data_IF_607634044608
#
_entry.id   IF_607634044608
#
_cell.length_a   1.000
_cell.length_b   1.000
_cell.length_c   1.000
_cell.angle_alpha   90.00
_cell.angle_beta   90.00
_cell.angle_gamma   90.00
#
_symmetry.space_group_name_H-M   'P 1'
#
loop_
_entity.id
_entity.type
_entity.pdbx_description
1 polymer ?
#
# COMPACT_ATOMS: atom_id res chain seq x y z
N UNK A 1 -21.88 -11.95 32.27
CA UNK A 1 -23.19 -11.44 31.34
C UNK A 1 -23.23 -11.57 29.85
N UNK A 2 -24.05 -12.11 29.61
CA UNK A 2 -24.19 -12.81 28.54
C UNK A 2 -24.24 -12.03 26.83
N UNK A 3 -23.26 -12.66 25.67
CA UNK A 3 -23.01 -12.40 24.58
C UNK A 3 -24.37 -12.56 23.88
N UNK A 4 -25.01 -11.60 23.65
CA UNK A 4 -26.21 -11.32 22.57
C UNK A 4 -25.85 -11.13 21.52
N UNK A 5 -26.77 -12.47 20.77
CA UNK A 5 -26.38 -12.90 19.50
C UNK A 5 -26.47 -11.28 18.51
N UNK A 6 -25.34 -11.13 17.41
CA UNK A 6 -25.36 -11.20 15.94
C UNK A 6 -25.83 -11.63 15.02
N UNK A 7 -27.12 -11.55 14.47
CA UNK A 7 -27.60 -12.10 13.37
C UNK A 7 -26.43 -11.90 12.31
N UNK A 8 -25.91 -12.97 11.59
CA UNK A 8 -25.29 -13.34 10.20
C UNK A 8 -26.19 -13.31 8.54
N UNK A 9 -25.82 -12.05 8.56
CA UNK A 9 -26.61 -12.55 6.77
C UNK A 9 -25.50 -13.14 5.48
N UNK A 10 -26.19 -14.32 5.30
CA UNK A 10 -25.61 -14.96 4.25
C UNK A 10 -26.53 -14.68 2.74
N UNK A 11 -26.02 -13.71 2.09
CA UNK A 11 -26.28 -13.51 0.63
C UNK A 11 -25.18 -13.79 -0.12
N UNK A 12 -25.64 -15.18 -1.00
CA UNK A 12 -24.10 -15.88 -2.01
C UNK A 12 -24.39 -15.50 -2.75
N UNK A 13 -24.52 -14.51 -3.91
CA UNK A 13 -24.89 -14.12 -5.52
C UNK A 13 -23.75 -13.25 -5.75
N UNK A 14 -22.75 -12.59 -5.02
CA UNK A 14 -22.07 -10.97 -5.19
C UNK A 14 -20.67 -11.58 -6.03
N UNK A 15 -20.37 -11.38 -7.34
CA UNK A 15 -19.08 -11.62 -7.69
C UNK A 15 -18.38 -10.21 -7.78
N UNK A 16 -17.47 -10.18 -7.18
CA UNK A 16 -16.57 -9.01 -7.19
C UNK A 16 -15.30 -8.86 -8.31
N UNK A 17 -14.86 -8.18 -9.44
CA UNK A 17 -14.39 -7.78 -10.20
C UNK A 17 -13.12 -7.42 -10.34
N UNK A 18 -12.18 -7.20 -10.66
CA UNK A 18 -11.00 -7.96 -10.35
C UNK A 18 -10.05 -6.86 -11.58
N UNK A 19 -9.60 -5.98 -11.73
CA UNK A 19 -8.88 -5.32 -12.90
C UNK A 19 -7.05 -5.44 -12.73
N UNK A 20 -6.09 -5.41 -13.54
CA UNK A 20 -4.72 -5.36 -13.40
C UNK A 20 -3.94 -7.05 -13.95
N UNK A 21 -3.35 -7.10 -14.75
CA UNK A 21 -2.43 -8.28 -15.65
C UNK A 21 -1.07 -7.58 -14.82
N UNK A 22 -0.06 -9.16 -15.80
CA UNK A 22 1.14 -9.22 -15.97
C UNK A 22 1.83 -9.02 -17.24
N UNK A 23 3.10 -8.96 -17.40
CA UNK A 23 3.89 -8.89 -18.28
C UNK A 23 4.06 -9.97 -19.54
N UNK A 24 3.58 -10.33 -20.29
CA UNK A 24 4.47 -10.76 -21.71
C UNK A 24 3.85 -11.13 -22.73
N UNK A 25 3.86 -10.08 -23.70
CA UNK A 25 3.78 -10.46 -25.11
C UNK A 25 4.74 -9.07 -26.18
N UNK A 26 5.63 -10.27 -26.29
CA UNK A 26 7.14 -9.67 -27.50
C UNK A 26 6.03 -10.27 -28.74
N UNK A 27 6.61 -9.49 -29.59
CA UNK A 27 6.90 -9.49 -31.57
C UNK A 27 5.50 -9.50 -32.02
N UNK A 28 5.10 -8.44 -32.61
CA UNK A 28 4.49 -8.46 -34.08
C UNK A 28 5.01 -6.87 -34.29
N UNK A 29 5.84 -7.01 -35.13
CA UNK A 29 6.16 -5.92 -36.46
C UNK A 29 5.20 -5.36 -37.69
N UNK A 30 5.32 -4.54 -37.92
CA UNK A 30 4.49 -3.72 -39.36
C UNK A 30 3.45 -3.90 -39.60
N UNK A 31 2.68 -2.57 -38.99
CA UNK A 31 1.97 -1.79 -40.09
C UNK A 31 1.58 -0.67 -39.54
N UNK A 32 2.19 0.48 -40.46
CA UNK A 32 1.40 1.98 -39.84
C UNK A 32 -0.12 1.74 -40.83
N UNK A 33 -0.89 2.21 -39.94
CA UNK A 33 -1.87 3.26 -40.20
C UNK A 33 -3.35 3.83 -38.79
N UNK A 34 -3.05 5.26 -39.70
CA UNK A 34 -3.88 5.46 -38.28
C UNK A 34 -5.98 5.31 -38.13
N UNK A 35 -6.17 5.77 -37.20
CA UNK A 35 -7.95 5.30 -36.54
C UNK A 35 -8.04 4.32 -35.82
N UNK A 36 -8.01 4.52 -34.75
CA UNK A 36 -8.58 3.24 -34.21
C UNK A 36 -8.91 2.65 -32.42
N UNK A 37 -9.11 2.80 -31.69
CA UNK A 37 -9.83 2.03 -30.78
C UNK A 37 -9.08 1.03 -29.77
N UNK A 38 -8.81 1.96 -28.72
CA UNK A 38 -8.09 1.34 -26.98
C UNK A 38 -8.92 0.15 -27.03
N UNK A 39 -9.08 -0.92 -27.06
CA UNK A 39 -9.13 -2.47 -26.64
C UNK A 39 -7.95 -3.68 -26.32
N UNK A 40 -7.54 -3.50 -24.56
CA UNK A 40 -6.61 -4.85 -24.41
C UNK A 40 -7.60 -5.06 -23.56
N UNK A 41 -8.17 -6.28 -23.95
CA UNK A 41 -9.09 -6.92 -22.95
C UNK A 41 -8.88 -8.45 -23.34
N UNK A 42 -8.14 -9.02 -22.52
CA UNK A 42 -8.58 -10.30 -22.18
C UNK A 42 -7.45 -11.23 -21.04
N UNK A 43 -7.60 -11.20 -20.14
CA UNK A 43 -6.58 -12.73 -19.30
C UNK A 43 -7.40 -13.04 -18.62
N UNK A 44 -7.81 -14.74 -18.25
CA UNK A 44 -8.44 -15.55 -17.94
C UNK A 44 -8.07 -15.49 -16.21
N UNK A 45 -8.44 -14.87 -15.31
CA UNK A 45 -8.36 -14.92 -13.82
C UNK A 45 -9.25 -15.37 -12.99
N UNK A 46 -9.11 -16.63 -12.36
CA UNK A 46 -10.27 -17.17 -11.66
C UNK A 46 -10.66 -16.25 -10.42
N UNK A 47 -11.87 -16.26 -10.73
CA UNK A 47 -12.95 -15.14 -9.43
C UNK A 47 -13.16 -16.14 -8.45
N UNK A 48 -12.70 -15.18 -7.35
CA UNK A 48 -12.75 -15.54 -6.09
C UNK A 48 -14.28 -15.88 -5.51
N UNK A 49 -14.81 -16.95 -5.35
CA UNK A 49 -16.32 -17.20 -4.88
C UNK A 49 -16.48 -15.88 -2.94
N UNK A 50 -17.55 -15.45 -3.26
CA UNK A 50 -18.03 -14.75 -2.20
C UNK A 50 -17.94 -15.89 -0.73
N UNK A 51 -18.14 -16.99 -1.06
CA UNK A 51 -18.24 -18.17 0.08
C UNK A 51 -17.24 -18.55 0.53
N UNK A 52 -15.75 -18.64 -0.35
CA UNK A 52 -14.92 -18.65 0.60
C UNK A 52 -13.77 -17.41 1.17
N UNK A 53 -14.26 -16.01 1.31
CA UNK A 53 -13.99 -15.06 1.58
C UNK A 53 -13.73 -15.25 2.88
N UNK A 54 -12.61 -14.73 3.45
CA UNK A 54 -12.25 -14.95 5.18
C UNK A 54 -13.37 -13.32 5.67
N UNK A 55 -13.68 -13.43 6.29
CA UNK A 55 -14.50 -12.35 6.95
C UNK A 55 -16.15 -12.21 7.33
N UNK A 56 -16.45 -11.48 8.59
CA UNK A 56 -18.23 -11.91 8.42
C UNK A 56 -18.50 -10.25 8.49
N UNK A 57 -20.04 -9.90 7.32
CA UNK A 57 -20.23 -8.94 7.38
C UNK A 57 -21.60 -8.95 8.48
N UNK A 58 -21.40 -7.51 9.36
CA UNK A 58 -22.28 -7.38 10.22
C UNK A 58 -23.18 -6.25 9.47
N UNK A 59 -25.01 -6.82 9.79
CA UNK A 59 -26.35 -5.95 9.92
C UNK A 59 -25.92 -4.47 10.28
N UNK A 60 -25.69 -4.73 11.65
CA UNK A 60 -25.74 -3.67 12.60
C UNK A 60 -24.52 -2.96 12.28
N UNK A 61 -24.60 -1.58 12.74
CA UNK A 61 -23.75 -0.40 13.31
C UNK A 61 -22.67 -1.42 14.98
N UNK A 62 -21.46 -1.32 14.92
CA UNK A 62 -20.89 -1.60 16.11
C UNK A 62 -20.93 -0.35 16.56
N UNK A 63 -21.05 -0.73 18.08
CA UNK A 63 -21.25 0.20 19.20
C UNK A 63 -20.20 0.79 19.28
N UNK A 64 -18.80 0.59 19.19
CA UNK A 64 -17.55 0.81 19.65
C UNK A 64 -16.80 1.91 18.44
N UNK A 65 -17.61 2.08 17.26
CA UNK A 65 -17.06 2.88 16.38
C UNK A 65 -17.78 4.62 16.75
N UNK A 66 -16.83 5.22 16.90
CA UNK A 66 -17.26 6.80 16.80
C UNK A 66 -17.23 7.57 15.45
N UNK A 67 -16.71 6.75 14.07
CA UNK A 67 -16.64 7.73 12.98
C UNK A 67 -17.10 6.67 12.36
N UNK A 68 -18.23 7.28 11.26
CA UNK A 68 -18.46 6.63 10.38
C UNK A 68 -17.68 5.55 9.16
N UNK A 69 -16.94 6.26 8.90
CA UNK A 69 -15.78 5.66 7.91
C UNK A 69 -14.97 4.17 8.62
N UNK A 70 -15.21 4.34 10.10
CA UNK A 70 -14.70 3.00 10.45
C UNK A 70 -15.89 2.14 10.63
N UNK A 71 -16.93 2.55 11.08
CA UNK A 71 -18.00 1.74 11.42
C UNK A 71 -18.18 0.95 10.34
N UNK A 72 -18.17 1.80 8.91
CA UNK A 72 -18.55 0.66 7.85
C UNK A 72 -17.34 0.03 7.27
N UNK A 73 -16.20 0.16 7.19
CA UNK A 73 -14.77 -0.50 7.11
C UNK A 73 -15.08 -1.86 8.41
N UNK A 74 -15.05 -1.55 9.65
CA UNK A 74 -15.34 -2.91 10.49
C UNK A 74 -16.90 -3.39 9.63
N UNK A 75 -17.91 -3.11 9.54
CA UNK A 75 -19.45 -3.93 9.19
C UNK A 75 -19.27 -4.37 7.91
N UNK A 76 -18.57 -4.31 7.06
CA UNK A 76 -18.39 -4.40 5.65
C UNK A 76 -16.93 -5.64 5.31
N UNK A 77 -16.12 -5.85 6.89
CA UNK A 77 -15.49 -7.04 6.55
C UNK A 77 -14.33 -6.25 5.78
N UNK A 78 -13.76 -5.20 5.95
CA UNK A 78 -12.57 -4.50 5.27
C UNK A 78 -11.25 -4.51 6.13
N UNK A 79 -12.05 -4.08 7.75
CA UNK A 79 -10.56 -4.54 8.48
C UNK A 79 -10.79 -5.22 9.43
N UNK A 80 -10.33 -5.37 10.30
CA UNK A 80 -9.91 -6.44 11.38
C UNK A 80 -9.42 -5.73 12.92
N UNK A 81 -9.87 -5.46 13.85
CA UNK A 81 -8.86 -4.56 14.69
C UNK A 81 -8.04 -5.48 15.48
N UNK A 82 -6.86 -5.18 15.45
CA UNK A 82 -5.56 -5.81 16.25
C UNK A 82 -5.12 -5.51 17.42
N UNK A 83 -4.74 -4.41 17.24
CA UNK A 83 -4.49 -3.19 18.87
C UNK A 83 -4.75 -1.32 18.38
N UNK A 84 -4.85 -0.72 19.15
CA UNK A 84 -5.23 0.29 19.09
C UNK A 84 -4.25 1.12 17.86
N UNK A 85 -4.59 1.75 16.76
CA UNK A 85 -4.09 2.04 15.50
C UNK A 85 -3.77 0.95 14.78
N UNK A 86 -3.83 -0.20 15.35
CA UNK A 86 -3.28 -1.18 14.24
C UNK A 86 -4.54 -2.38 13.71
N UNK A 87 -4.78 -2.64 13.03
CA UNK A 87 -5.43 -3.15 11.87
C UNK A 87 -5.06 -4.36 11.12
N UNK A 88 -5.56 -5.30 10.46
CA UNK A 88 -5.35 -6.17 9.72
C UNK A 88 -6.50 -5.86 8.60
N UNK A 89 -5.68 -6.27 7.00
CA UNK A 89 -6.62 -5.58 6.18
C UNK A 89 -6.93 -6.96 5.31
N UNK A 90 -8.63 -6.95 5.39
CA UNK A 90 -9.30 -8.28 4.60
C UNK A 90 -8.85 -7.79 2.90
N UNK A 91 -9.13 -9.16 2.40
CA UNK A 91 -9.23 -9.32 1.01
C UNK A 91 -9.96 -8.03 0.09
N UNK A 92 -11.03 -6.96 0.41
CA UNK A 92 -11.71 -6.34 -0.39
C UNK A 92 -10.59 -5.03 -0.43
N UNK A 93 -10.24 -4.86 1.33
CA UNK A 93 -9.34 -3.60 1.40
C UNK A 93 -8.22 -3.23 0.69
N UNK A 94 -7.67 -5.00 0.39
CA UNK A 94 -6.17 -4.81 -0.30
C UNK A 94 -6.34 -5.19 -1.65
N UNK A 95 -7.18 -5.20 -2.00
CA UNK A 95 -7.82 -5.00 -3.44
C UNK A 95 -7.95 -3.47 -3.59
N UNK A 96 -8.07 -2.87 -3.27
CA UNK A 96 -8.87 -1.58 -3.50
C UNK A 96 -7.62 -0.30 -3.28
N UNK A 97 -6.69 -0.64 -1.87
CA UNK A 97 -5.56 -0.28 -1.85
C UNK A 97 -4.84 -0.71 -3.35
N UNK A 98 -4.73 -1.75 -3.43
CA UNK A 98 -3.70 -2.01 -5.21
C UNK A 98 -4.13 -0.72 -5.89
N UNK A 99 -5.61 -1.32 -6.18
CA UNK A 99 -5.94 -0.13 -7.26
C UNK A 99 -5.79 1.55 -7.23
N UNK A 100 -5.45 1.84 -5.66
CA UNK A 100 -5.37 3.08 -5.42
C UNK A 100 -3.56 3.40 -5.65
N UNK A 101 -2.75 2.92 -5.32
CA UNK A 101 -1.26 2.16 -5.24
C UNK A 101 -1.35 2.51 -7.55
N UNK A 102 -1.99 1.91 -7.61
CA UNK A 102 -1.81 1.84 -8.82
C UNK A 102 -1.86 3.43 -10.15
N UNK A 103 -2.79 4.05 -9.68
CA UNK A 103 -3.48 5.12 -10.01
C UNK A 103 -1.93 6.21 -9.40
N UNK A 104 -1.64 5.97 -8.41
CA UNK A 104 -0.11 7.28 -7.70
C UNK A 104 1.11 6.29 -8.45
N UNK A 105 1.02 5.19 -8.66
CA UNK A 105 2.23 4.96 -9.68
C UNK A 105 1.90 5.29 -11.29
N UNK A 106 1.02 5.48 -11.83
CA UNK A 106 0.41 5.87 -13.02
C UNK A 106 0.47 7.37 -13.46
N UNK A 107 0.69 7.95 -12.34
CA UNK A 107 0.62 9.32 -11.93
C UNK A 107 2.38 9.71 -11.56
N UNK A 108 2.89 8.96 -11.07
CA UNK A 108 4.23 9.56 -10.27
C UNK A 108 4.58 8.94 -11.89
N UNK A 109 5.11 7.61 -12.67
CA UNK A 109 5.34 7.47 -13.48
C UNK A 109 5.74 8.35 -14.71
N UNK A 110 4.66 9.05 -14.55
CA UNK A 110 4.39 10.71 -15.90
C UNK A 110 4.97 11.78 -15.74
N UNK A 111 5.72 11.34 -14.54
CA UNK A 111 6.79 12.72 -13.79
C UNK A 111 7.97 12.07 -13.78
N UNK A 112 8.32 11.06 -14.46
CA UNK A 112 9.53 9.87 -14.18
C UNK A 112 10.47 9.87 -12.70
N UNK A 113 8.63 9.65 -12.19
CA UNK A 113 8.95 9.41 -10.88
C UNK A 113 9.34 7.92 -10.68
N UNK A 114 10.78 7.57 -9.95
CA UNK A 114 11.48 6.22 -9.83
C UNK A 114 10.73 5.61 -8.20
N UNK A 115 9.64 4.67 -8.34
CA UNK A 115 9.41 4.04 -7.03
C UNK A 115 10.50 2.68 -6.85
N UNK A 116 10.79 3.26 -5.02
CA UNK A 116 12.05 2.38 -4.41
C UNK A 116 10.85 2.39 -3.25
N UNK A 117 11.64 1.05 -3.06
CA UNK A 117 11.19 0.23 -1.43
C UNK A 117 12.41 0.19 -0.25
N UNK A 118 12.12 1.13 0.62
CA UNK A 118 12.78 1.47 1.75
C UNK A 118 12.12 0.18 2.68
N UNK A 119 13.22 -0.40 3.67
CA UNK A 119 12.85 -1.21 4.76
C UNK A 119 12.16 -0.10 5.59
N UNK A 120 11.44 -1.01 6.65
CA UNK A 120 10.39 -0.91 7.96
C UNK A 120 11.57 0.02 9.19
N UNK A 121 12.30 -1.16 9.44
CA UNK A 121 13.32 -1.19 10.05
C UNK A 121 14.39 0.03 9.70
N UNK A 122 15.21 0.87 10.54
CA UNK A 122 16.39 1.59 10.03
C UNK A 122 17.56 1.33 11.65
N UNK A 123 18.79 1.23 11.18
CA UNK A 123 19.71 1.53 12.33
C UNK A 123 19.36 3.15 12.70
N UNK A 124 19.68 2.89 14.42
CA UNK A 124 19.37 4.41 14.67
C UNK A 124 20.92 5.34 14.19
N UNK A 125 21.73 4.93 14.37
CA UNK A 125 22.89 5.69 13.82
C UNK A 125 22.56 6.76 12.31
N UNK A 126 21.60 5.98 11.48
CA UNK A 126 21.20 6.94 10.43
C UNK A 126 20.58 8.67 10.80
N UNK A 127 19.65 7.94 12.21
CA UNK A 127 18.58 9.09 12.65
C UNK A 127 19.42 9.73 13.80
N UNK A 128 20.45 9.25 13.92
CA UNK A 128 21.52 10.48 14.78
C UNK A 128 22.42 10.93 14.06
N UNK A 129 22.54 10.69 12.71
CA UNK A 129 23.40 11.15 11.66
C UNK A 129 22.40 13.20 11.76
N UNK A 130 21.47 12.52 11.40
CA UNK A 130 19.91 13.43 10.77
C UNK A 130 20.18 14.34 11.97
N UNK A 131 20.12 13.89 13.16
CA UNK A 131 19.78 14.83 14.66
C UNK A 131 18.24 14.55 14.89
N UNK A 132 17.87 13.54 14.31
CA UNK A 132 16.15 13.39 14.47
C UNK A 132 16.15 12.65 15.74
N UNK A 133 16.76 11.82 15.86
CA UNK A 133 16.56 10.94 16.77
C UNK A 133 16.29 11.73 18.35
N UNK A 134 17.25 12.53 18.91
CA UNK A 134 16.89 12.64 19.88
C UNK A 134 15.81 14.32 20.24
N UNK A 135 15.14 14.79 18.78
CA UNK A 135 14.28 15.70 18.54
C UNK A 135 13.02 15.18 18.69
N UNK A 136 12.97 14.00 18.01
CA UNK A 136 11.23 13.02 18.15
C UNK A 136 11.24 12.55 19.82
N UNK A 137 10.53 12.87 20.10
CA UNK A 137 10.55 12.27 21.44
C UNK A 137 9.87 10.78 21.44
N UNK A 138 9.04 10.90 22.25
CA UNK A 138 7.74 9.21 22.50
C UNK A 138 7.53 8.54 21.33
N UNK A 139 7.23 9.33 19.74
CA UNK A 139 6.33 8.82 19.14
C UNK A 139 7.67 7.86 18.49
N UNK A 140 8.79 8.45 18.36
CA UNK A 140 9.51 7.33 17.76
C UNK A 140 9.86 6.29 18.22
N UNK A 141 9.49 4.63 17.79
CA UNK A 141 9.47 3.43 18.41
C UNK A 141 11.12 3.26 18.41
N UNK A 142 12.00 3.05 19.06
CA UNK A 142 13.13 2.41 19.35
C UNK A 142 13.60 1.16 20.13
N UNK A 143 13.66 0.39 19.73
CA UNK A 143 14.33 -1.13 19.88
C UNK A 143 15.35 -1.60 19.80
N UNK A 144 15.91 -2.50 21.00
CA UNK A 144 17.08 -3.09 20.07
C UNK A 144 17.23 -4.81 19.62
N UNK A 145 18.35 -4.78 19.14
CA UNK A 145 18.07 -6.19 18.34
C UNK A 145 18.99 -7.09 19.41
N UNK A 146 18.95 -8.30 19.15
CA UNK A 146 19.59 -9.44 19.94
C UNK A 146 20.93 -9.23 20.03
N UNK A 147 21.99 -8.34 19.61
CA UNK A 147 22.91 -7.98 19.15
C UNK A 147 23.51 -6.73 19.93
N UNK A 148 22.35 -6.58 20.35
CA UNK A 148 22.27 -4.91 21.06
C UNK A 148 22.38 -3.34 20.33
N UNK A 149 22.10 -3.94 19.30
CA UNK A 149 22.18 -2.92 18.03
C UNK A 149 21.00 -1.94 18.35
N UNK A 150 21.49 -0.44 18.44
CA UNK A 150 20.28 0.15 18.68
C UNK A 150 19.47 0.71 16.93
N UNK A 151 17.94 0.32 17.07
CA UNK A 151 17.24 0.50 15.72
C UNK A 151 15.69 1.25 16.19
N UNK A 152 15.15 1.59 14.97
CA UNK A 152 13.91 2.65 15.00
C UNK A 152 13.30 2.10 14.14
N UNK A 153 12.36 1.66 14.26
CA UNK A 153 10.95 1.47 13.67
C UNK A 153 11.16 3.10 12.70
N UNK A 154 11.00 3.43 11.33
CA UNK A 154 10.55 4.32 10.38
C UNK A 154 9.05 4.74 10.67
N UNK A 155 9.05 5.91 11.04
CA UNK A 155 7.75 6.76 11.24
C UNK A 155 8.17 7.16 9.42
N UNK A 156 8.94 7.63 8.89
CA UNK A 156 9.23 8.06 7.21
C UNK A 156 10.60 7.97 6.99
N UNK A 157 10.84 8.25 6.00
CA UNK A 157 11.86 7.52 5.18
C UNK A 157 12.96 8.64 4.42
N UNK A 158 12.71 9.90 5.15
CA UNK A 158 13.93 10.90 4.57
C UNK A 158 15.17 10.62 4.14
N UNK A 159 15.98 10.29 5.42
CA UNK A 159 17.14 9.63 6.24
C UNK A 159 17.64 8.25 5.22
N UNK A 160 16.68 7.30 4.99
CA UNK A 160 16.49 6.60 4.38
C UNK A 160 17.07 7.00 2.86
N UNK A 161 16.08 7.57 2.03
CA UNK A 161 16.57 8.35 0.76
C UNK A 161 17.56 9.34 0.69
N UNK A 162 17.82 9.41 1.94
CA UNK A 162 19.59 10.58 1.92
C UNK A 162 20.48 9.31 1.50
N UNK A 163 20.45 8.36 2.64
CA UNK A 163 21.45 7.29 2.51
C UNK A 163 21.51 6.45 1.32
N UNK A 164 20.45 6.45 0.51
CA UNK A 164 20.41 5.85 -0.65
C UNK A 164 21.05 6.21 -1.98
N UNK A 165 21.10 7.95 -1.81
CA UNK A 165 21.52 8.17 -3.40
C UNK A 165 22.99 9.30 -2.54
N UNK A 166 23.53 8.86 -1.42
CA UNK A 166 24.61 10.08 -1.20
C UNK A 166 25.74 9.65 -1.84
N UNK A 167 25.75 8.38 -2.44
CA UNK A 167 26.94 7.72 -3.07
C UNK A 167 27.17 8.07 -4.48
N UNK A 168 25.53 8.43 -5.02
CA UNK A 168 25.80 8.85 -6.79
C UNK A 168 25.15 10.53 -7.07
N UNK A 169 24.88 11.24 -6.16
CA UNK A 169 24.42 12.11 -6.34
C UNK A 169 25.72 13.37 -6.00
N UNK A 170 27.15 13.07 -6.43
CA UNK A 170 28.27 13.45 -6.14
C UNK A 170 28.42 14.87 -7.04
N UNK A 171 28.12 14.74 -7.85
CA UNK A 171 27.99 16.25 -8.94
C UNK A 171 26.62 16.83 -9.71
N UNK A 172 26.62 17.35 -9.53
CA UNK A 172 25.63 18.44 -9.83
C UNK A 172 24.81 17.96 -11.39
N UNK A 173 25.55 17.26 -12.63
CA UNK A 173 25.23 17.17 -13.69
C UNK A 173 24.13 15.47 -13.21
N UNK A 174 24.33 15.46 -11.92
CA UNK A 174 23.40 13.22 -11.81
C UNK A 174 22.03 14.09 -11.58
N UNK A 175 21.74 15.56 -11.60
CA UNK A 175 20.97 15.90 -10.75
C UNK A 175 20.05 16.71 -11.99
N UNK A 176 18.45 16.81 -12.22
CA UNK A 176 17.42 15.78 -11.13
C UNK A 176 17.12 14.56 -11.52
N UNK A 177 17.08 14.06 -10.22
CA UNK A 177 17.22 12.38 -10.40
C UNK A 177 16.03 12.02 -11.32
N UNK A 178 14.64 12.95 -11.09
CA UNK A 178 13.26 12.93 -11.73
C UNK A 178 13.47 14.50 -12.64
N UNK A 179 13.80 13.91 -13.91
CA UNK A 179 13.10 15.36 -14.41
C UNK A 179 11.85 15.06 -14.98
N UNK A 180 11.51 16.69 -15.52
CA UNK A 180 9.98 16.79 -15.99
C UNK A 180 9.79 17.59 -17.75
N UNK A 181 11.19 17.38 -17.98
CA UNK A 181 11.73 18.49 -19.61
C UNK A 181 10.81 17.63 -20.43
N UNK A 182 10.16 16.58 -20.43
CA UNK A 182 9.57 16.13 -21.73
C UNK A 182 8.14 15.79 -22.04
N UNK A 183 7.65 16.41 -20.98
CA UNK A 183 5.90 16.89 -20.50
C UNK A 183 5.31 18.13 -21.14
#
# INVERSE_FOLDING_TARGET
MSVTGFSRYRDTSAVIPNLGGTTEQCFALSKFNASGFFYARNSGGYAMKLDKLVGDRFKERPSDCQIDSHAIMVRGGYIKYMANGIFSSYTPTKRITKKIEQIIREEMDKIDGQEVQFPVVMPASLWQESGRYDSIGSELLRFTDRNRMPMVLGMTHEEAAVHLVREYGKSYTKYPFNDLSDT
#
